data_IF_878992832205
#
_entry.id   IF_878992832205
#
_cell.length_a   1.000
_cell.length_b   1.000
_cell.length_c   1.000
_cell.angle_alpha   90.00
_cell.angle_beta   90.00
_cell.angle_gamma   90.00
#
_symmetry.space_group_name_H-M   'P 1'
#
loop_
_entity.id
_entity.type
_entity.pdbx_description
1 polymer ?
#
# COMPACT_ATOMS: atom_id res chain seq x y z
N UNK A 1 -24.12 -38.98 -54.55
CA UNK A 1 -24.60 -38.45 -54.46
C UNK A 1 -25.33 -38.22 -53.45
N UNK A 2 -26.24 -37.18 -53.50
CA UNK A 2 -26.67 -36.37 -51.92
C UNK A 2 -26.46 -35.99 -50.67
N UNK A 3 -26.36 -34.97 -50.05
CA UNK A 3 -26.77 -33.61 -50.39
C UNK A 3 -25.73 -32.67 -49.13
N UNK A 4 -26.08 -31.73 -49.04
CA UNK A 4 -25.39 -30.27 -49.01
C UNK A 4 -25.54 -30.23 -47.40
N UNK A 5 -24.91 -29.72 -46.57
CA UNK A 5 -24.79 -29.09 -45.46
C UNK A 5 -26.26 -27.65 -45.31
N UNK A 6 -27.00 -27.95 -44.48
CA UNK A 6 -28.09 -26.59 -44.49
C UNK A 6 -27.26 -26.04 -43.16
N UNK A 7 -26.99 -24.45 -43.05
CA UNK A 7 -26.59 -23.78 -42.32
C UNK A 7 -28.50 -23.27 -41.47
N UNK A 8 -28.20 -23.83 -40.21
CA UNK A 8 -28.65 -23.47 -38.67
C UNK A 8 -29.38 -21.90 -38.84
N UNK A 9 -30.41 -21.63 -38.91
CA UNK A 9 -30.92 -20.83 -38.56
C UNK A 9 -30.68 -20.27 -37.02
N UNK A 10 -30.69 -18.83 -37.10
CA UNK A 10 -30.25 -18.23 -35.75
C UNK A 10 -31.95 -17.85 -35.57
N UNK A 11 -32.01 -18.13 -33.93
CA UNK A 11 -33.18 -17.58 -33.48
C UNK A 11 -33.33 -16.08 -32.96
N UNK A 12 -34.65 -15.89 -33.29
CA UNK A 12 -34.93 -14.54 -33.56
C UNK A 12 -34.38 -13.37 -32.09
N UNK A 13 -33.94 -14.11 -30.96
CA UNK A 13 -33.50 -14.03 -29.72
C UNK A 13 -32.03 -13.56 -29.92
N UNK A 14 -31.42 -14.29 -30.68
CA UNK A 14 -29.42 -14.18 -31.74
C UNK A 14 -29.85 -12.73 -31.92
N UNK A 15 -30.66 -12.72 -33.31
CA UNK A 15 -31.17 -11.87 -34.28
C UNK A 15 -30.74 -10.50 -33.33
N UNK A 16 -31.77 -10.35 -32.23
CA UNK A 16 -31.72 -8.84 -31.58
C UNK A 16 -30.51 -8.72 -31.05
N UNK A 17 -30.25 -9.75 -30.64
CA UNK A 17 -29.09 -9.58 -29.60
C UNK A 17 -27.43 -9.04 -30.22
N UNK A 18 -27.23 -9.55 -31.80
CA UNK A 18 -26.34 -9.51 -32.79
C UNK A 18 -26.80 -8.00 -32.90
N UNK A 19 -28.17 -7.75 -33.02
CA UNK A 19 -28.32 -5.91 -33.64
C UNK A 19 -28.24 -5.50 -32.96
N UNK A 20 -28.36 -5.17 -31.28
CA UNK A 20 -28.02 -4.36 -30.26
C UNK A 20 -26.60 -4.50 -30.19
N UNK A 21 -25.75 -5.70 -30.41
CA UNK A 21 -23.71 -5.19 -30.21
C UNK A 21 -23.59 -4.64 -31.95
N UNK A 22 -24.17 -4.62 -32.25
CA UNK A 22 -23.89 -3.94 -33.98
C UNK A 22 -24.43 -2.59 -33.75
N UNK A 23 -25.37 -1.76 -33.01
CA UNK A 23 -26.13 -0.67 -32.62
C UNK A 23 -25.06 -0.04 -31.78
N UNK A 24 -24.28 -0.60 -30.95
CA UNK A 24 -23.60 -0.05 -29.52
C UNK A 24 -22.27 -0.15 -30.29
N UNK A 25 -21.95 -0.81 -31.30
CA UNK A 25 -20.49 -0.62 -32.21
C UNK A 25 -20.22 0.57 -33.03
N UNK A 26 -21.47 0.55 -33.75
CA UNK A 26 -21.81 1.93 -34.54
C UNK A 26 -22.01 3.01 -34.05
N UNK A 27 -22.50 3.10 -32.62
CA UNK A 27 -22.40 4.33 -31.78
C UNK A 27 -21.43 4.96 -31.21
N UNK A 28 -20.38 3.57 -30.75
CA UNK A 28 -19.11 4.08 -30.59
C UNK A 28 -17.88 4.25 -31.48
N UNK A 29 -17.95 3.82 -33.02
CA UNK A 29 -17.55 4.13 -33.68
C UNK A 29 -17.65 6.02 -34.29
N UNK A 30 -18.65 6.27 -34.38
CA UNK A 30 -19.97 7.21 -34.61
C UNK A 30 -18.89 8.37 -33.75
N UNK A 31 -18.83 7.99 -32.33
CA UNK A 31 -18.43 9.30 -31.29
C UNK A 31 -16.80 9.11 -30.84
N UNK A 32 -16.04 8.12 -31.65
CA UNK A 32 -14.58 8.26 -32.02
C UNK A 32 -14.42 8.76 -33.00
N UNK A 33 -15.15 9.07 -34.41
CA UNK A 33 -15.09 9.91 -35.28
C UNK A 33 -15.33 10.96 -35.54
N UNK A 34 -16.31 11.40 -34.30
CA UNK A 34 -16.76 12.79 -33.98
C UNK A 34 -15.72 13.61 -33.49
N UNK A 35 -14.67 12.99 -32.36
CA UNK A 35 -13.63 13.35 -31.41
C UNK A 35 -12.18 13.32 -32.23
N UNK A 36 -12.36 12.20 -33.44
CA UNK A 36 -11.01 12.78 -34.75
C UNK A 36 -11.46 14.06 -35.36
N UNK A 37 -12.35 13.92 -35.95
CA UNK A 37 -13.07 15.35 -36.53
C UNK A 37 -12.80 16.13 -36.07
N UNK A 38 -13.25 16.60 -34.10
CA UNK A 38 -13.12 17.93 -33.30
C UNK A 38 -11.66 17.99 -33.26
N UNK A 39 -10.19 16.52 -33.36
CA UNK A 39 -9.01 17.31 -33.03
C UNK A 39 -8.03 17.37 -34.43
N UNK A 40 -8.71 17.26 -36.07
CA UNK A 40 -8.64 17.32 -37.56
C UNK A 40 -8.94 18.80 -37.44
N UNK A 41 -10.41 19.47 -36.91
CA UNK A 41 -10.25 20.67 -37.03
C UNK A 41 -10.03 21.58 -36.21
N UNK A 42 -9.16 21.61 -35.33
CA UNK A 42 -8.54 21.63 -34.70
C UNK A 42 -6.68 22.01 -35.13
N UNK A 43 -6.57 21.72 -35.57
CA UNK A 43 -5.35 21.96 -36.76
C UNK A 43 -5.09 22.27 -37.82
N UNK A 44 -6.74 22.53 -38.60
CA UNK A 44 -6.82 22.68 -39.52
C UNK A 44 -6.96 24.47 -39.81
N UNK A 45 -6.97 25.15 -38.60
CA UNK A 45 -6.73 26.58 -38.73
C UNK A 45 -5.72 27.24 -39.01
N UNK A 46 -5.35 28.37 -39.81
CA UNK A 46 -4.16 28.78 -40.06
C UNK A 46 -3.86 30.23 -38.82
N UNK A 47 -2.57 30.09 -38.80
CA UNK A 47 -1.93 31.10 -37.99
C UNK A 47 -1.91 32.59 -38.28
N UNK A 48 -2.53 33.07 -38.07
CA UNK A 48 -2.95 34.56 -37.98
C UNK A 48 -1.99 35.05 -36.85
N UNK A 49 -0.77 36.14 -37.01
CA UNK A 49 0.46 36.80 -36.13
C UNK A 49 -0.71 37.63 -35.04
N UNK A 50 -0.81 37.21 -33.82
CA UNK A 50 -1.44 37.33 -32.52
C UNK A 50 -0.56 37.65 -31.82
N UNK A 51 0.04 38.57 -30.91
CA UNK A 51 0.76 38.73 -29.77
C UNK A 51 0.74 37.87 -28.98
N UNK A 52 1.90 37.19 -28.81
CA UNK A 52 2.46 36.22 -27.74
C UNK A 52 2.08 36.23 -26.02
N UNK A 53 0.83 35.70 -26.11
CA UNK A 53 0.27 34.88 -24.77
C UNK A 53 1.28 34.13 -24.11
N UNK A 54 2.05 34.46 -23.38
CA UNK A 54 3.53 33.67 -22.90
C UNK A 54 2.62 32.09 -21.99
N UNK A 55 3.57 31.01 -22.95
CA UNK A 55 3.57 29.51 -22.27
C UNK A 55 3.12 29.87 -20.86
N UNK A 56 2.25 29.01 -20.29
CA UNK A 56 2.08 28.26 -18.92
C UNK A 56 3.77 27.62 -18.56
N UNK A 57 4.78 28.84 -18.36
CA UNK A 57 5.87 28.35 -17.78
C UNK A 57 5.42 27.25 -16.55
N UNK A 58 6.47 26.28 -16.47
CA UNK A 58 6.59 25.49 -14.90
C UNK A 58 6.70 26.32 -14.37
N UNK A 59 5.93 26.67 -12.97
CA UNK A 59 5.65 27.61 -12.15
C UNK A 59 7.25 27.03 -11.16
N UNK A 60 8.07 28.02 -11.56
CA UNK A 60 9.25 28.10 -10.89
C UNK A 60 9.18 28.51 -8.99
N UNK A 61 9.76 27.23 -8.65
CA UNK A 61 9.92 27.40 -7.24
C UNK A 61 10.47 28.57 -6.91
N UNK A 62 9.68 29.58 -5.59
CA UNK A 62 10.09 30.36 -5.29
C UNK A 62 11.31 31.00 -5.03
N UNK A 63 11.78 31.77 -5.86
CA UNK A 63 13.00 32.19 -5.59
C UNK A 63 12.95 33.32 -4.84
N UNK A 64 14.14 33.02 -4.12
CA UNK A 64 14.63 33.82 -2.64
C UNK A 64 13.80 35.02 -2.30
N UNK A 65 13.29 34.51 -1.21
CA UNK A 65 12.61 35.90 -0.38
C UNK A 65 13.40 36.87 0.19
N UNK A 66 13.44 37.96 -0.14
CA UNK A 66 14.67 38.78 0.05
C UNK A 66 13.77 39.11 1.53
N UNK A 67 15.27 39.16 2.85
CA UNK A 67 14.85 39.53 4.22
C UNK A 67 14.61 38.33 4.78
N UNK A 68 14.57 36.63 4.31
CA UNK A 68 14.36 35.35 5.13
C UNK A 68 15.50 35.48 6.41
N UNK A 69 14.94 35.72 7.65
CA UNK A 69 15.72 35.29 8.76
C UNK A 69 15.04 33.38 9.42
N UNK A 70 15.51 32.83 8.87
CA UNK A 70 15.01 31.24 9.59
C UNK A 70 14.83 31.29 11.30
N UNK A 71 14.05 31.25 11.93
CA UNK A 71 13.92 31.56 13.53
C UNK A 71 13.64 32.57 13.45
N UNK A 72 13.47 34.03 13.15
CA UNK A 72 13.13 34.68 13.57
C UNK A 72 11.61 35.12 13.18
N UNK A 73 10.47 36.05 14.06
CA UNK A 73 9.20 36.35 13.59
C UNK A 73 9.41 37.29 11.88
N UNK A 74 8.69 36.67 11.35
CA UNK A 74 8.68 37.90 9.59
C UNK A 74 8.48 38.65 9.99
N UNK A 75 9.27 39.97 9.76
CA UNK A 75 9.17 41.23 9.64
C UNK A 75 7.93 41.67 8.35
N UNK A 76 7.13 42.36 9.17
CA UNK A 76 6.01 42.73 8.60
C UNK A 76 5.89 44.19 8.44
N UNK A 77 7.07 45.08 7.97
CA UNK A 77 7.16 46.32 8.55
C UNK A 77 7.15 47.04 6.90
N UNK A 78 7.56 46.61 6.16
CA UNK A 78 7.75 46.80 4.90
C UNK A 78 6.76 46.65 3.35
N UNK A 79 5.72 46.39 4.17
CA UNK A 79 4.14 46.40 3.25
C UNK A 79 3.76 45.14 2.90
N UNK A 80 2.71 45.07 2.88
CA UNK A 80 2.40 43.74 2.27
C UNK A 80 1.81 43.33 0.94
N UNK A 81 2.63 42.55 0.04
CA UNK A 81 2.01 41.87 -1.34
C UNK A 81 0.76 42.36 -1.82
N UNK A 82 0.66 42.83 -2.74
CA UNK A 82 -1.06 43.49 -3.27
C UNK A 82 -1.41 42.32 -3.67
N UNK A 83 -1.18 40.52 -3.71
CA UNK A 83 -2.11 39.88 -3.85
C UNK A 83 -1.47 38.73 -2.59
N UNK A 84 -2.82 38.05 -2.32
CA UNK A 84 -1.76 36.75 -1.54
C UNK A 84 -0.94 35.99 -2.14
N UNK A 85 0.53 36.11 -1.55
CA UNK A 85 1.25 34.49 -1.87
C UNK A 85 1.73 33.99 -0.51
N UNK A 86 1.06 32.64 -0.92
CA UNK A 86 1.21 31.72 0.44
C UNK A 86 3.15 31.55 0.55
N UNK A 87 3.82 31.26 -0.32
CA UNK A 87 5.17 31.02 -0.21
C UNK A 87 5.82 32.72 0.40
N UNK A 88 5.04 33.89 0.07
CA UNK A 88 5.83 34.98 1.09
C UNK A 88 5.28 35.03 2.58
N UNK A 89 3.44 34.66 2.43
CA UNK A 89 3.20 34.39 3.78
C UNK A 89 3.68 33.40 4.88
N UNK A 90 3.75 32.16 4.34
CA UNK A 90 4.55 30.90 5.55
C UNK A 90 5.78 30.94 5.38
N UNK A 91 7.01 31.70 4.83
CA UNK A 91 7.84 31.58 4.89
C UNK A 91 8.33 32.44 6.72
N UNK A 92 9.56 31.60 6.65
CA UNK A 92 9.85 32.13 8.44
C UNK A 92 9.24 31.42 9.39
N UNK A 93 7.57 31.75 9.34
CA UNK A 93 6.76 31.42 10.41
C UNK A 93 7.34 29.97 11.22
N UNK A 94 7.17 28.74 10.37
CA UNK A 94 7.15 27.38 10.79
C UNK A 94 8.92 27.37 11.71
N UNK A 95 9.85 27.86 11.18
CA UNK A 95 10.76 27.89 12.05
C UNK A 95 10.96 28.94 13.03
N UNK A 96 10.45 30.00 13.21
CA UNK A 96 10.04 30.69 13.97
C UNK A 96 9.09 30.48 15.42
N UNK A 97 8.28 29.10 14.87
CA UNK A 97 7.53 28.44 15.49
C UNK A 97 8.28 27.54 16.56
N UNK A 98 8.54 27.06 15.49
CA UNK A 98 9.96 25.83 16.19
C UNK A 98 11.10 26.31 16.69
N UNK A 99 11.35 27.37 16.61
CA UNK A 99 12.48 27.86 17.98
C UNK A 99 11.74 28.28 18.88
N UNK A 100 10.65 29.11 18.98
CA UNK A 100 10.15 29.52 20.23
C UNK A 100 9.41 28.55 20.60
N UNK A 101 9.09 27.08 20.83
CA UNK A 101 8.79 26.04 21.46
C UNK A 101 6.91 25.99 21.52
N UNK A 102 6.48 26.78 20.67
CA UNK A 102 4.78 27.24 20.43
C UNK A 102 4.07 25.92 20.81
N UNK A 103 4.85 24.52 19.99
CA UNK A 103 4.32 23.32 19.85
C UNK A 103 4.35 22.65 21.05
N UNK A 104 5.38 22.90 22.13
CA UNK A 104 5.79 22.18 23.29
C UNK A 104 4.39 21.89 24.46
N UNK A 105 4.25 20.88 24.97
CA UNK A 105 3.18 21.28 25.82
C UNK A 105 3.77 22.17 27.10
N UNK A 106 4.83 22.73 27.00
CA UNK A 106 5.45 23.44 28.31
C UNK A 106 5.40 25.12 28.19
N UNK A 107 4.75 25.01 27.11
CA UNK A 107 4.83 26.42 26.22
C UNK A 107 4.19 27.24 27.21
N UNK A 108 3.96 28.20 27.41
CA UNK A 108 3.04 29.27 28.16
C UNK A 108 2.70 28.66 29.76
N UNK A 109 3.51 27.36 30.21
CA UNK A 109 3.68 27.09 31.65
C UNK A 109 4.03 27.59 32.40
N UNK A 110 4.34 28.26 33.76
CA UNK A 110 5.04 28.48 34.58
C UNK A 110 5.54 27.32 35.23
N UNK A 111 4.93 26.29 35.87
CA UNK A 111 5.10 25.18 36.29
C UNK A 111 4.80 24.14 35.64
N UNK A 112 5.61 22.69 34.90
CA UNK A 112 4.85 21.94 34.16
C UNK A 112 4.39 20.43 35.29
N UNK A 113 4.68 20.35 36.60
CA UNK A 113 4.28 19.40 37.25
C UNK A 113 2.98 19.74 37.78
N UNK A 114 2.38 21.27 37.94
CA UNK A 114 1.22 21.23 38.73
C UNK A 114 0.05 20.83 37.63
N UNK A 115 -0.96 20.28 37.79
CA UNK A 115 -1.74 20.03 36.39
C UNK A 115 -2.63 21.17 35.63
N UNK A 116 -2.71 20.98 34.54
CA UNK A 116 -3.59 22.08 33.73
C UNK A 116 -5.30 21.94 34.04
N UNK A 117 -6.03 22.99 34.86
CA UNK A 117 -7.15 22.85 35.33
C UNK A 117 -7.75 22.65 34.03
N UNK A 118 -7.79 22.88 32.81
CA UNK A 118 -8.27 22.76 31.67
C UNK A 118 -8.58 21.24 30.94
N UNK A 119 -7.27 20.75 31.54
CA UNK A 119 -6.71 19.41 30.62
C UNK A 119 -5.84 19.65 29.76
N UNK A 120 -5.94 17.90 29.28
CA UNK A 120 -4.86 17.79 28.27
C UNK A 120 -5.29 17.23 26.87
N UNK A 121 -4.65 17.16 26.04
CA UNK A 121 -5.38 16.76 25.10
C UNK A 121 -4.31 16.47 23.91
N UNK A 122 -3.56 14.66 23.70
CA UNK A 122 -2.53 14.15 23.15
C UNK A 122 -2.91 13.21 22.45
N UNK A 123 -2.35 13.02 20.98
CA UNK A 123 -2.56 12.77 19.76
C UNK A 123 -0.96 12.41 19.08
N UNK A 124 -0.52 11.22 18.89
CA UNK A 124 0.28 10.89 18.04
C UNK A 124 0.07 11.05 16.87
N UNK A 125 1.01 11.10 15.67
CA UNK A 125 0.74 10.98 14.47
C UNK A 125 0.70 9.55 14.03
N UNK A 126 0.17 9.02 13.39
CA UNK A 126 0.48 7.63 12.50
C UNK A 126 1.75 8.05 11.72
N UNK A 127 2.75 6.90 12.75
CA UNK A 127 4.02 7.05 12.37
C UNK A 127 4.15 7.13 10.68
N UNK A 128 4.12 7.79 9.58
CA UNK A 128 4.35 7.36 8.47
C UNK A 128 5.77 6.55 7.97
N UNK A 129 5.26 5.53 7.35
CA UNK A 129 6.30 4.35 6.80
C UNK A 129 7.32 5.11 6.27
N UNK A 130 8.87 4.97 6.18
CA UNK A 130 9.95 5.47 5.44
C UNK A 130 10.17 4.87 4.53
N UNK A 131 8.99 4.53 3.26
CA UNK A 131 9.05 3.73 1.88
C UNK A 131 9.44 4.56 1.17
N UNK A 132 9.18 6.24 1.27
CA UNK A 132 9.43 7.26 0.40
C UNK A 132 8.99 8.47 0.91
N UNK A 133 7.78 9.16 -0.30
CA UNK A 133 7.41 10.79 0.16
C UNK A 133 6.00 10.68 0.76
N UNK A 134 5.87 11.61 1.80
CA UNK A 134 4.58 11.94 1.69
C UNK A 134 3.18 11.71 0.75
N UNK A 135 2.18 11.51 0.46
CA UNK A 135 0.72 12.06 -0.29
C UNK A 135 0.18 12.46 -0.01
N UNK A 136 -0.90 12.80 -0.70
CA UNK A 136 -2.47 13.63 0.08
C UNK A 136 -2.98 13.35 1.16
N UNK A 137 -3.17 11.90 0.93
CA UNK A 137 -3.83 10.89 2.07
C UNK A 137 -3.08 11.10 3.36
N UNK A 138 -2.02 11.46 3.27
CA UNK A 138 -1.12 11.69 4.63
C UNK A 138 -1.10 13.04 5.52
N UNK A 139 -1.43 13.91 4.15
CA UNK A 139 -1.95 15.49 4.24
C UNK A 139 -3.32 15.54 4.58
N UNK A 140 -3.88 14.63 4.77
CA UNK A 140 -5.64 14.80 4.83
C UNK A 140 -5.62 14.29 6.54
N UNK A 141 -4.84 13.22 6.68
CA UNK A 141 -4.71 12.90 8.06
C UNK A 141 -3.74 13.34 8.91
N UNK A 142 -3.30 14.36 8.81
CA UNK A 142 -2.20 15.28 9.63
C UNK A 142 -3.03 16.50 9.50
N UNK A 143 -3.72 17.12 8.65
CA UNK A 143 -4.81 18.30 8.62
C UNK A 143 -5.61 18.21 9.81
N UNK A 144 -6.12 16.94 9.61
CA UNK A 144 -7.26 17.30 10.54
C UNK A 144 -6.88 16.53 12.38
N UNK A 145 -5.57 16.03 12.61
CA UNK A 145 -4.59 15.91 13.50
C UNK A 145 -4.57 17.20 14.42
N UNK A 146 -3.80 17.89 13.29
CA UNK A 146 -3.19 19.34 13.43
C UNK A 146 -4.21 20.46 13.87
N UNK A 147 -5.49 20.57 13.13
CA UNK A 147 -6.56 21.08 13.34
C UNK A 147 -7.44 21.09 14.97
N UNK A 148 -7.56 19.68 15.16
CA UNK A 148 -8.24 19.19 16.49
C UNK A 148 -7.06 19.76 17.75
N UNK A 149 -5.43 19.59 17.74
CA UNK A 149 -4.08 19.85 18.22
C UNK A 149 -4.38 21.29 18.55
N UNK A 150 -4.47 22.16 17.21
CA UNK A 150 -4.73 23.77 17.61
C UNK A 150 -5.88 24.55 18.15
N UNK A 151 -7.07 23.15 18.01
CA UNK A 151 -8.43 24.11 18.83
C UNK A 151 -8.42 23.64 20.22
N UNK A 152 -7.88 22.38 20.65
CA UNK A 152 -7.48 22.03 22.04
C UNK A 152 -6.37 23.25 22.71
N UNK A 153 -5.53 23.50 21.88
CA UNK A 153 -4.63 24.63 22.33
C UNK A 153 -5.16 25.71 22.68
N UNK A 154 -5.57 26.33 21.99
CA UNK A 154 -6.78 27.50 21.85
C UNK A 154 -7.65 27.94 22.79
N UNK A 155 -8.40 26.69 23.42
CA UNK A 155 -8.96 26.14 24.10
C UNK A 155 -8.31 26.40 25.61
N UNK A 156 -7.13 26.47 26.05
CA UNK A 156 -6.02 26.61 26.66
C UNK A 156 -5.91 25.09 27.96
N UNK A 157 -6.23 24.20 26.69
CA UNK A 157 -5.57 22.60 27.43
C UNK A 157 -4.20 22.38 27.26
N UNK A 158 -3.83 21.33 28.12
CA UNK A 158 -1.71 21.24 27.93
C UNK A 158 -2.31 20.22 26.48
N UNK A 159 -1.43 20.56 25.31
CA UNK A 159 -1.37 19.66 24.31
C UNK A 159 -0.14 18.78 23.32
N UNK A 160 -0.23 17.76 23.28
CA UNK A 160 1.18 17.11 22.89
C UNK A 160 0.55 16.64 21.54
N UNK A 161 1.16 17.06 20.37
CA UNK A 161 0.85 16.07 19.38
C UNK A 161 2.49 15.56 18.67
N UNK A 162 2.72 14.23 19.23
CA UNK A 162 3.94 13.77 18.96
C UNK A 162 4.22 13.15 17.74
N UNK A 163 5.16 13.68 16.67
CA UNK A 163 5.58 12.94 15.68
C UNK A 163 6.28 11.94 15.42
N UNK A 164 6.73 10.99 14.68
CA UNK A 164 7.21 9.98 14.53
C UNK A 164 7.17 8.91 13.30
N UNK A 165 8.48 8.07 12.89
CA UNK A 165 8.37 7.62 11.50
C UNK A 165 8.59 6.12 12.11
N UNK A 166 7.61 4.97 11.26
CA UNK A 166 7.77 3.32 11.28
C UNK A 166 8.86 2.90 10.01
N UNK A 167 9.31 2.18 11.20
CA UNK A 167 10.69 1.43 10.05
C UNK A 167 10.02 0.64 8.85
N UNK A 168 8.87 0.10 9.01
CA UNK A 168 7.68 -0.38 8.32
C UNK A 168 8.45 -1.81 7.92
N UNK A 169 8.88 -2.66 8.07
CA UNK A 169 9.80 -3.70 8.11
C UNK A 169 9.34 -4.20 6.91
N UNK A 170 8.93 -5.10 6.22
CA UNK A 170 8.87 -5.57 4.89
C UNK A 170 8.93 -4.79 3.92
N UNK A 171 8.08 -3.69 4.32
CA UNK A 171 7.65 -2.61 3.42
C UNK A 171 8.78 -1.80 3.00
N UNK A 172 9.88 -1.29 3.73
CA UNK A 172 11.14 -0.83 3.56
C UNK A 172 11.94 -2.15 3.18
N UNK A 173 12.15 -2.91 3.20
CA UNK A 173 12.88 -4.25 3.08
C UNK A 173 13.19 -4.31 1.44
N UNK A 174 12.04 -4.16 1.05
CA UNK A 174 11.04 -4.66 -0.26
C UNK A 174 11.83 -3.01 -1.33
N UNK A 175 11.41 -2.31 -0.51
CA UNK A 175 11.76 -0.73 -1.51
C UNK A 175 13.41 -0.78 -1.30
N UNK A 176 14.11 -0.94 -0.41
CA UNK A 176 15.62 -0.99 -0.96
C UNK A 176 16.34 -2.18 -1.46
N UNK A 177 15.35 -3.20 -1.59
CA UNK A 177 16.34 -4.44 -2.43
C UNK A 177 15.75 -4.13 -3.88
N UNK A 178 14.30 -3.49 -4.14
CA UNK A 178 14.32 -2.89 -5.45
C UNK A 178 15.34 -1.98 -6.11
N UNK A 179 15.49 -1.02 -4.99
CA UNK A 179 16.75 0.16 -5.73
C UNK A 179 18.19 -0.65 -5.55
N UNK A 180 18.66 -1.50 -5.02
CA UNK A 180 20.17 -1.92 -4.85
C UNK A 180 20.34 -2.83 -6.24
N UNK A 181 18.35 -3.98 -6.71
CA UNK A 181 18.19 -4.27 -8.03
C UNK A 181 18.45 -3.32 -9.03
N UNK A 182 18.10 -2.13 -9.13
CA UNK A 182 17.64 -1.28 -10.30
C UNK A 182 19.47 -0.62 -10.41
N UNK A 183 19.79 0.04 -9.30
CA UNK A 183 21.04 1.03 -9.55
C UNK A 183 22.12 -0.18 -9.10
N UNK A 184 22.43 -1.19 -8.61
CA UNK A 184 23.73 -2.00 -8.69
C UNK A 184 23.58 -2.94 -9.05
N UNK A 185 22.44 -4.01 -9.73
CA UNK A 185 22.10 -5.56 -9.82
C UNK A 185 22.24 -6.03 -8.92
N UNK A 186 22.41 -5.99 -7.71
CA UNK A 186 22.60 -7.00 -6.53
C UNK A 186 21.28 -7.52 -5.67
N UNK A 187 21.22 -8.18 -5.58
CA UNK A 187 20.26 -8.78 -4.42
C UNK A 187 21.07 -8.42 -2.88
N UNK A 188 19.78 -8.45 -2.05
CA UNK A 188 20.50 -8.66 -0.48
C UNK A 188 20.73 -9.79 0.28
N UNK A 189 21.45 -10.67 -1.07
CA UNK A 189 21.77 -12.25 -0.48
C UNK A 189 23.30 -12.23 -1.26
N UNK A 190 23.74 -11.04 -1.82
CA UNK A 190 24.59 -10.81 -2.63
C UNK A 190 25.84 -10.10 -1.64
N UNK A 191 24.73 -9.09 -1.23
CA UNK A 191 25.23 -8.03 0.29
C UNK A 191 25.75 -8.79 1.11
N UNK A 192 25.02 -9.68 1.56
CA UNK A 192 24.68 -10.46 3.68
C UNK A 192 23.88 -9.42 3.80
N UNK A 193 24.18 -9.68 5.66
CA UNK A 193 22.99 -9.06 6.29
C UNK A 193 23.53 -7.79 6.68
N UNK A 194 24.66 -7.71 7.32
CA UNK A 194 25.30 -6.45 7.58
C UNK A 194 25.33 -5.20 7.28
N UNK A 195 26.01 -5.43 5.57
CA UNK A 195 25.37 -4.70 4.43
C UNK A 195 24.49 -4.38 3.82
N UNK A 196 23.68 -4.97 4.31
CA UNK A 196 22.54 -4.88 3.77
C UNK A 196 21.93 -3.87 4.80
N UNK A 197 21.80 -4.36 6.14
CA UNK A 197 21.05 -3.53 7.41
C UNK A 197 21.24 -1.92 7.12
N UNK A 198 23.02 -1.89 6.94
CA UNK A 198 24.03 -0.03 6.27
C UNK A 198 22.91 0.18 5.25
N UNK A 199 22.98 -0.13 4.27
CA UNK A 199 21.63 0.56 3.31
C UNK A 199 20.43 0.76 3.59
N UNK A 200 19.73 -0.37 4.54
CA UNK A 200 18.22 0.04 5.17
C UNK A 200 18.32 1.74 5.83
N UNK A 201 19.42 1.45 6.54
CA UNK A 201 19.99 2.71 7.56
C UNK A 201 20.41 4.17 6.94
N UNK A 202 21.41 4.37 5.96
CA UNK A 202 21.53 5.01 4.76
C UNK A 202 19.74 5.56 4.27
N UNK A 203 19.12 4.66 3.34
CA UNK A 203 17.33 4.99 3.15
C UNK A 203 17.00 5.77 4.18
N UNK A 204 16.95 5.17 4.96
CA UNK A 204 15.91 5.71 6.40
C UNK A 204 16.85 7.48 6.57
N UNK A 205 17.79 7.11 6.82
CA UNK A 205 18.58 9.09 6.86
C UNK A 205 17.94 9.44 5.76
N UNK A 206 18.34 9.38 4.51
CA UNK A 206 17.35 10.04 2.97
C UNK A 206 16.23 10.27 3.11
N UNK A 207 15.05 9.17 3.37
CA UNK A 207 13.78 9.99 3.25
C UNK A 207 13.19 9.52 4.73
N UNK A 208 13.27 9.26 5.92
CA UNK A 208 12.98 10.39 7.05
C UNK A 208 13.24 11.39 7.36
N UNK A 209 14.18 12.68 6.84
CA UNK A 209 14.09 13.74 6.88
C UNK A 209 13.45 14.61 5.58
N UNK A 210 13.09 13.76 4.58
CA UNK A 210 12.12 14.03 3.79
C UNK A 210 10.51 14.49 4.25
N UNK A 211 10.41 13.19 4.67
CA UNK A 211 8.83 13.35 5.64
C UNK A 211 8.85 14.09 6.45
N UNK A 212 9.55 14.47 7.52
CA UNK A 212 9.57 15.85 8.04
C UNK A 212 9.91 16.81 7.85
N UNK A 213 10.61 17.09 6.85
CA UNK A 213 10.51 18.23 6.31
C UNK A 213 9.14 18.83 5.25
N UNK A 214 8.26 17.84 4.61
CA UNK A 214 6.87 17.56 4.45
C UNK A 214 5.80 18.08 5.50
N UNK A 215 6.44 17.60 6.62
CA UNK A 215 5.32 17.65 7.97
C UNK A 215 5.67 19.00 8.04
N UNK A 216 6.62 19.82 8.03
CA UNK A 216 6.94 21.12 8.56
C UNK A 216 6.56 22.34 7.12
N UNK A 217 6.73 21.79 5.86
CA UNK A 217 6.15 22.48 5.23
C UNK A 217 4.46 22.63 4.97
N UNK A 218 3.70 21.68 5.56
CA UNK A 218 2.39 21.50 5.89
C UNK A 218 1.88 22.13 7.13
N UNK A 219 2.91 22.75 7.95
CA UNK A 219 2.82 23.87 9.21
C UNK A 219 1.96 22.88 10.29
N UNK A 220 2.08 21.57 10.66
CA UNK A 220 1.76 20.65 11.28
C UNK A 220 2.79 20.85 12.58
N UNK A 221 2.06 21.65 13.69
CA UNK A 221 2.43 21.79 15.39
C UNK A 221 3.21 20.72 15.79
N UNK A 222 3.65 20.10 15.70
CA UNK A 222 4.63 18.74 16.27
C UNK A 222 5.19 18.98 17.46
N UNK A 223 5.67 18.25 18.46
CA UNK A 223 6.95 18.92 18.97
C UNK A 223 7.60 17.53 18.56
N UNK A 224 8.58 18.32 17.69
CA UNK A 224 9.97 18.03 17.02
C UNK A 224 10.84 16.97 18.25
N UNK A 225 11.33 17.87 19.26
CA UNK A 225 11.96 17.26 20.54
C UNK A 225 11.78 15.79 20.49
N UNK A 226 10.42 15.32 20.85
CA UNK A 226 9.91 14.11 20.68
C UNK A 226 9.55 13.13 19.68
N UNK A 227 9.98 13.80 18.75
CA UNK A 227 9.86 12.66 17.47
C UNK A 227 10.58 11.63 17.42
N UNK A 228 10.22 10.69 17.52
CA UNK A 228 10.39 9.24 17.37
C UNK A 228 10.20 7.95 16.41
N UNK A 229 11.72 7.25 16.19
CA UNK A 229 11.82 6.12 14.80
C UNK A 229 11.74 5.12 15.65
N UNK A 230 10.72 3.60 15.06
CA UNK A 230 10.34 2.56 16.07
C UNK A 230 11.38 1.57 16.10
N UNK A 231 12.80 1.94 15.73
CA UNK A 231 14.23 1.29 15.98
C UNK A 231 14.61 2.15 16.96
N UNK A 232 14.50 3.41 17.50
CA UNK A 232 14.74 3.76 18.59
C UNK A 232 15.33 2.97 19.92
N UNK A 233 16.42 3.24 19.98
CA UNK A 233 16.72 2.20 21.67
C UNK A 233 15.24 2.49 23.09
N UNK A 234 14.69 3.73 22.80
CA UNK A 234 13.68 3.53 24.13
C UNK A 234 12.69 3.07 23.31
N UNK A 235 11.83 3.05 21.84
CA UNK A 235 10.91 1.78 21.54
C UNK A 235 11.41 0.64 21.20
N UNK A 236 12.67 -0.14 20.92
CA UNK A 236 13.10 -1.20 21.08
C UNK A 236 12.77 -1.93 22.40
N UNK A 237 13.13 -0.87 23.23
CA UNK A 237 12.97 -1.54 24.88
C UNK A 237 11.33 -1.73 25.16
N UNK A 238 10.29 -0.73 25.01
CA UNK A 238 9.04 -0.92 24.82
C UNK A 238 8.73 -2.32 24.39
N UNK A 239 8.73 -2.16 23.05
CA UNK A 239 8.81 -3.47 22.56
C UNK A 239 8.73 -5.01 22.98
N UNK A 240 10.16 -4.64 23.64
CA UNK A 240 10.94 -6.01 24.13
C UNK A 240 10.25 -6.05 25.51
N UNK A 241 10.29 -5.07 26.32
CA UNK A 241 9.11 -5.54 27.45
C UNK A 241 7.37 -5.83 27.04
N UNK A 242 6.97 -5.70 26.18
CA UNK A 242 5.66 -6.07 25.62
C UNK A 242 5.69 -7.51 25.36
N UNK A 243 6.47 -7.77 24.49
CA UNK A 243 6.87 -9.15 23.99
C UNK A 243 6.82 -10.16 25.16
N UNK A 244 8.36 -9.67 26.67
CA UNK A 244 7.98 -10.65 27.69
C UNK A 244 6.97 -10.38 28.03
N UNK A 245 6.36 -9.52 28.52
CA UNK A 245 5.11 -9.79 29.33
C UNK A 245 3.93 -10.56 28.35
N UNK A 246 3.70 -10.31 27.27
CA UNK A 246 2.83 -11.32 26.68
C UNK A 246 2.98 -12.29 26.89
N UNK A 247 4.31 -13.06 26.91
CA UNK A 247 4.93 -14.17 26.55
C UNK A 247 4.65 -14.54 28.30
N UNK A 248 4.95 -14.16 29.31
CA UNK A 248 4.69 -14.62 30.78
C UNK A 248 3.54 -14.86 31.06
N UNK A 249 2.68 -13.80 30.45
CA UNK A 249 1.51 -14.09 30.65
C UNK A 249 0.64 -15.50 29.45
N UNK A 250 1.20 -16.04 28.86
CA UNK A 250 1.09 -16.93 27.84
C UNK A 250 0.37 -17.03 26.83
N UNK A 251 0.11 -15.76 26.03
CA UNK A 251 -0.27 -15.08 25.46
C UNK A 251 0.56 -14.69 24.09
N UNK A 252 1.59 -14.87 24.22
CA UNK A 252 2.51 -15.25 23.12
C UNK A 252 3.28 -16.55 23.65
N UNK A 253 3.25 -17.62 22.12
CA UNK A 253 3.97 -18.65 22.21
C UNK A 253 4.54 -19.27 21.33
N UNK A 254 5.23 -20.29 21.23
CA UNK A 254 5.58 -20.88 20.17
C UNK A 254 5.24 -22.47 19.57
N UNK A 255 4.54 -22.82 18.60
CA UNK A 255 3.81 -24.04 18.25
C UNK A 255 3.81 -23.90 17.05
N UNK A 256 3.95 -25.14 16.00
CA UNK A 256 3.69 -25.60 14.88
C UNK A 256 2.08 -25.54 14.21
N UNK A 257 2.15 -24.40 13.26
CA UNK A 257 1.07 -24.54 12.66
C UNK A 257 0.31 -23.89 11.24
N UNK A 258 -0.23 -24.12 10.71
CA UNK A 258 -0.21 -23.47 9.30
C UNK A 258 -0.23 -22.20 9.38
N UNK A 259 0.66 -21.45 8.60
CA UNK A 259 0.95 -20.12 8.19
C UNK A 259 0.86 -19.57 6.94
N UNK A 260 0.49 -18.35 6.55
CA UNK A 260 0.87 -18.08 5.39
C UNK A 260 2.20 -17.72 4.72
N UNK A 261 3.08 -18.18 4.07
CA UNK A 261 4.05 -17.81 3.81
C UNK A 261 4.43 -17.90 2.24
N UNK A 262 4.83 -16.42 1.98
CA UNK A 262 5.46 -15.76 0.95
C UNK A 262 6.32 -16.33 0.42
N UNK A 263 6.66 -17.33 -1.00
CA UNK A 263 8.14 -17.46 -1.48
C UNK A 263 8.75 -16.20 -1.69
N UNK A 264 8.37 -15.18 -1.94
CA UNK A 264 9.27 -14.00 -2.54
C UNK A 264 10.13 -13.62 -1.88
N UNK A 265 9.20 -13.23 -0.33
CA UNK A 265 10.01 -12.24 0.87
C UNK A 265 10.77 -13.59 1.47
N UNK A 266 10.41 -14.84 1.49
CA UNK A 266 10.97 -16.31 2.31
C UNK A 266 10.73 -15.89 4.36
N UNK A 267 9.32 -15.24 4.33
CA UNK A 267 8.87 -14.83 5.46
C UNK A 267 7.34 -15.17 5.58
N UNK A 268 6.86 -16.12 6.93
CA UNK A 268 5.18 -15.75 7.37
C UNK A 268 5.10 -14.54 7.39
N UNK A 269 3.75 -14.18 6.79
CA UNK A 269 2.91 -13.18 6.77
C UNK A 269 1.30 -13.21 7.34
N UNK A 270 0.82 -12.26 8.00
CA UNK A 270 -0.18 -12.22 8.99
C UNK A 270 -1.33 -12.77 7.79
N UNK A 271 -2.37 -13.33 8.11
CA UNK A 271 -3.91 -12.96 7.29
C UNK A 271 -4.01 -11.46 7.08
N UNK A 272 -3.72 -10.48 7.97
CA UNK A 272 -4.51 -9.02 7.36
C UNK A 272 -3.06 -8.50 6.34
N UNK A 273 -2.01 -9.28 6.15
CA UNK A 273 -1.03 -8.58 5.10
C UNK A 273 -1.57 -9.68 3.65
N UNK A 274 -2.65 -10.41 3.70
CA UNK A 274 -2.87 -11.42 2.69
C UNK A 274 -4.44 -10.64 2.08
N UNK A 275 -4.06 -10.49 0.71
CA UNK A 275 -5.08 -10.01 -0.36
C UNK A 275 -5.60 -11.21 -0.54
N UNK A 276 -6.84 -10.94 -0.83
CA UNK A 276 -7.18 -12.48 -1.81
C UNK A 276 -8.00 -12.17 -3.08
N UNK A 277 -7.89 -12.67 -3.83
CA UNK A 277 -7.97 -12.31 -5.41
C UNK A 277 -8.96 -13.35 -6.20
N UNK A 278 -10.27 -13.19 -6.44
CA UNK A 278 -11.38 -14.08 -7.00
C UNK A 278 -11.11 -14.60 -8.16
N UNK A 279 -10.82 -15.35 -8.70
CA UNK A 279 -10.13 -15.66 -10.62
C UNK A 279 -11.74 -16.95 -10.67
N UNK A 280 -12.47 -16.18 -12.05
CA UNK A 280 -13.49 -16.48 -12.86
C UNK A 280 -13.10 -18.19 -13.26
N UNK A 281 -12.41 -18.15 -13.67
CA UNK A 281 -11.58 -19.65 -14.29
C UNK A 281 -10.12 -19.33 -14.36
N UNK A 282 -9.65 -20.22 -15.52
CA UNK A 282 -8.16 -20.14 -15.89
C UNK A 282 -7.42 -19.20 -16.26
N UNK A 283 -6.77 -18.74 -15.48
CA UNK A 283 -6.04 -17.15 -15.94
C UNK A 283 -4.21 -17.68 -15.53
N UNK A 284 -3.78 -16.67 -16.51
CA UNK A 284 -1.94 -16.82 -16.35
C UNK A 284 -1.66 -15.63 -15.82
N UNK A 285 -0.84 -15.75 -14.39
CA UNK A 285 -0.52 -14.70 -14.00
C UNK A 285 0.51 -14.87 -13.20
N UNK A 286 1.37 -13.44 -13.42
CA UNK A 286 3.22 -13.00 -13.12
C UNK A 286 3.26 -13.63 -11.41
N UNK A 287 4.24 -14.65 -11.18
CA UNK A 287 4.74 -14.76 -9.75
C UNK A 287 5.93 -14.49 -9.53
N UNK A 288 5.97 -13.33 -8.32
CA UNK A 288 7.56 -13.12 -8.22
C UNK A 288 8.52 -14.22 -8.15
N UNK A 289 9.57 -14.17 -9.08
CA UNK A 289 10.67 -15.18 -8.83
C UNK A 289 10.34 -16.17 -10.07
N UNK A 290 9.00 -16.04 -10.82
CA UNK A 290 9.29 -16.93 -11.98
C UNK A 290 9.27 -16.34 -13.07
N UNK A 291 9.83 -16.81 -14.05
CA UNK A 291 10.45 -16.06 -15.21
C UNK A 291 9.03 -16.28 -16.09
N UNK A 292 8.26 -17.17 -16.58
CA UNK A 292 7.05 -17.07 -17.10
C UNK A 292 5.59 -17.41 -16.28
N UNK A 293 4.60 -16.66 -16.61
CA UNK A 293 2.92 -17.09 -15.88
C UNK A 293 2.69 -18.08 -15.52
N UNK A 294 2.61 -18.16 -14.36
CA UNK A 294 2.04 -19.42 -13.92
C UNK A 294 0.61 -19.30 -14.25
N UNK A 295 -0.16 -20.27 -14.31
CA UNK A 295 -2.00 -20.89 -13.96
C UNK A 295 -2.39 -20.78 -12.90
N UNK A 296 -3.42 -20.65 -13.23
CA UNK A 296 -4.83 -19.89 -11.62
C UNK A 296 -6.10 -20.61 -12.32
N UNK A 297 -6.41 -20.90 -11.30
CA UNK A 297 -7.85 -21.37 -11.88
C UNK A 297 -8.12 -22.07 -12.42
N UNK A 298 -7.97 -23.46 -12.71
CA UNK A 298 -7.84 -24.58 -13.28
C UNK A 298 -8.50 -25.65 -12.39
N UNK A 299 -9.54 -26.44 -12.66
CA UNK A 299 -9.62 -27.02 -11.39
C UNK A 299 -9.45 -28.28 -12.23
N UNK A 300 -9.03 -29.25 -11.68
CA UNK A 300 -8.38 -30.77 -12.15
C UNK A 300 -8.92 -32.12 -11.61
N UNK A 301 -9.40 -33.03 -11.94
CA UNK A 301 -10.06 -33.97 -11.67
C UNK A 301 -9.33 -35.15 -11.90
N UNK A 302 -9.22 -35.89 -10.75
CA UNK A 302 -8.01 -37.21 -11.09
C UNK A 302 -8.69 -38.09 -9.70
N UNK A 303 -8.89 -39.51 -9.77
CA UNK A 303 -9.60 -40.56 -9.46
C UNK A 303 -7.96 -41.28 -8.59
N UNK A 304 -8.13 -41.72 -7.04
CA UNK A 304 -7.84 -42.24 -6.22
C UNK A 304 -9.00 -43.71 -6.28
N UNK A 305 -8.04 -44.80 -6.85
CA UNK A 305 -8.28 -46.56 -5.95
C UNK A 305 -8.36 -47.03 -5.31
N UNK A 306 -9.31 -47.38 -4.82
CA UNK A 306 -9.56 -48.48 -3.47
C UNK A 306 -8.75 -49.55 -3.32
N UNK A 307 -8.09 -49.67 -2.35
CA UNK A 307 -7.57 -50.66 -2.08
C UNK A 307 -8.37 -51.94 -1.85
N UNK A 308 -8.23 -53.47 -2.55
CA UNK A 308 -8.81 -54.27 -2.57
C UNK A 308 -10.39 -54.22 -3.73
N UNK A 309 -10.20 -53.39 -4.56
CA UNK A 309 -11.10 -53.39 -5.42
C UNK A 309 -10.89 -52.50 -6.92
N UNK A 310 -12.06 -52.94 -7.51
CA UNK A 310 -12.36 -51.71 -8.64
C UNK A 310 -12.98 -50.35 -8.40
N UNK A 311 -13.30 -49.93 -6.82
CA UNK A 311 -13.54 -48.81 -6.92
C UNK A 311 -13.12 -47.79 -6.68
N UNK A 312 -13.06 -46.47 -7.33
CA UNK A 312 -12.32 -45.10 -7.32
C UNK A 312 -13.30 -44.31 -6.46
N UNK A 313 -12.87 -43.01 -6.57
CA UNK A 313 -12.86 -41.91 -6.00
C UNK A 313 -12.33 -40.96 -6.62
N UNK A 314 -13.43 -39.98 -7.07
CA UNK A 314 -12.80 -38.93 -8.04
C UNK A 314 -12.93 -37.48 -6.77
N UNK A 315 -11.87 -36.65 -7.04
CA UNK A 315 -11.24 -35.46 -6.43
C UNK A 315 -11.06 -34.39 -7.42
N UNK A 316 -11.56 -33.23 -6.89
CA UNK A 316 -11.54 -32.10 -7.75
C UNK A 316 -10.33 -31.03 -6.80
N UNK A 317 -9.55 -30.45 -7.45
CA UNK A 317 -8.10 -29.39 -6.67
C UNK A 317 -7.81 -28.68 -7.77
N UNK A 318 -7.86 -27.54 -7.39
CA UNK A 318 -6.70 -26.39 -7.98
C UNK A 318 -5.54 -26.48 -7.69
N UNK A 319 -5.16 -27.47 -7.00
CA UNK A 319 -4.02 -27.53 -6.85
C UNK A 319 -3.36 -28.96 -6.83
N UNK A 320 -3.02 -29.69 -7.88
CA UNK A 320 -2.61 -31.08 -8.54
C UNK A 320 -1.64 -31.39 -7.71
N UNK A 321 -0.38 -30.52 -7.61
CA UNK A 321 0.84 -30.28 -7.13
C UNK A 321 0.88 -30.79 -5.09
N UNK A 322 -0.26 -31.06 -4.46
CA UNK A 322 -0.07 -31.10 -3.13
C UNK A 322 -0.84 -32.36 -3.55
N UNK A 323 -1.21 -33.15 -4.03
CA UNK A 323 -1.73 -34.37 -4.49
C UNK A 323 -0.63 -35.46 -3.60
N UNK A 324 0.72 -35.00 -4.36
CA UNK A 324 1.34 -36.00 -3.25
C UNK A 324 1.68 -36.21 -1.59
N UNK A 325 0.91 -34.64 -1.09
CA UNK A 325 0.78 -34.71 0.38
C UNK A 325 -0.60 -34.98 0.89
N UNK A 326 -1.13 -35.82 0.30
CA UNK A 326 -2.56 -36.19 0.70
C UNK A 326 -2.39 -37.18 1.85
N UNK A 327 -3.67 -36.98 2.65
CA UNK A 327 -3.17 -37.70 3.80
C UNK A 327 -4.51 -38.84 4.09
N UNK A 328 -5.85 -38.40 3.68
CA UNK A 328 -7.02 -38.40 3.40
C UNK A 328 -7.86 -37.53 2.47
N UNK A 329 -9.07 -39.04 1.71
CA UNK A 329 -10.05 -38.12 1.34
C UNK A 329 -11.16 -38.07 1.64
N UNK A 330 -11.86 -36.27 2.18
CA UNK A 330 -12.65 -36.01 2.86
C UNK A 330 -14.73 -36.45 2.50
N UNK A 331 -15.31 -36.99 2.72
CA UNK A 331 -16.49 -37.26 1.94
C UNK A 331 -17.41 -36.75 3.33
N UNK A 332 -18.45 -36.10 2.67
CA UNK A 332 -19.79 -35.53 3.82
C UNK A 332 -20.50 -37.06 4.19
N UNK A 333 -20.70 -36.83 5.34
CA UNK A 333 -21.07 -38.50 5.91
C UNK A 333 -22.74 -38.67 5.57
N UNK A 334 -23.12 -37.59 4.96
CA UNK A 334 -24.67 -38.08 4.73
C UNK A 334 -25.07 -37.97 2.98
N UNK A 335 -23.50 -38.07 2.45
CA UNK A 335 -23.33 -38.62 1.00
C UNK A 335 -24.22 -39.63 0.22
N UNK A 336 -24.92 -40.40 0.24
CA UNK A 336 -25.23 -41.64 -0.30
C UNK A 336 -24.54 -42.35 -1.39
N UNK A 337 -23.68 -41.35 -1.91
CA UNK A 337 -22.65 -42.09 -3.04
C UNK A 337 -21.38 -42.66 -2.63
N UNK A 338 -21.31 -42.18 -1.67
CA UNK A 338 -19.51 -42.57 -0.63
C UNK A 338 -20.07 -42.91 0.39
N UNK A 339 -20.79 -42.98 1.41
CA UNK A 339 -21.01 -43.92 2.59
C UNK A 339 -20.42 -45.09 2.52
N UNK A 340 -20.76 -45.73 1.14
CA UNK A 340 -19.67 -47.35 1.49
C UNK A 340 -18.55 -47.24 0.91
N UNK A 341 -17.83 -46.27 1.00
CA UNK A 341 -16.54 -45.62 0.65
C UNK A 341 -15.67 -45.56 2.15
N UNK A 342 -17.02 -44.92 3.28
CA UNK A 342 -16.44 -44.46 4.42
C UNK A 342 -15.30 -45.45 5.25
N UNK A 343 -14.03 -45.34 5.38
CA UNK A 343 -12.99 -46.06 6.47
C UNK A 343 -12.15 -46.85 5.49
N UNK A 344 -12.24 -46.73 3.77
CA UNK A 344 -11.81 -47.51 2.90
C UNK A 344 -10.53 -46.67 2.53
N UNK A 345 -8.83 -47.54 2.45
CA UNK A 345 -8.16 -46.73 2.30
C UNK A 345 -8.00 -46.60 0.49
N UNK A 346 -7.33 -45.50 -0.03
CA UNK A 346 -6.96 -45.13 -1.41
C UNK A 346 -5.71 -45.33 -1.91
N UNK A 347 -5.57 -45.60 -3.30
CA UNK A 347 -3.95 -45.59 -3.55
C UNK A 347 -3.96 -44.75 -4.40
N UNK A 348 -2.81 -44.24 -5.05
CA UNK A 348 -2.32 -43.42 -5.69
C UNK A 348 -1.70 -44.07 -6.76
N UNK A 349 -1.46 -45.44 -7.02
CA UNK A 349 -0.62 -46.48 -7.69
C UNK A 349 -0.10 -46.07 -8.75
N UNK A 350 -0.55 -45.34 -10.17
CA UNK A 350 0.52 -44.60 -10.44
C UNK A 350 1.60 -43.87 -10.45
N UNK A 351 2.09 -43.34 -9.34
CA UNK A 351 2.88 -41.95 -9.24
C UNK A 351 3.46 -42.33 -7.83
N UNK A 352 3.20 -43.44 -7.05
CA UNK A 352 4.29 -43.58 -5.78
C UNK A 352 3.92 -44.87 -5.12
N UNK A 353 5.04 -46.34 -6.48
CA UNK A 353 5.45 -47.34 -5.42
C UNK A 353 5.58 -47.39 -4.55
N UNK A 354 4.98 -48.26 -3.35
CA UNK A 354 5.76 -48.19 -2.36
C UNK A 354 6.53 -48.95 -1.60
#
# INVERSE_FOLDING_TARGET
MVSADQPRQKTEKELKKEAEKAAKLAKFEEKQRKLKEKAAAAEAKPKEKKVVKEQRTVVEKPKYIPGQRPGEKKDISQGLPNVYDPSYVESDWYSWWEKQGFFKPEYGRGNNEKPNPKGHFTICIPPPNVTGTLHVGHALATTVEDTLTRWNRMKGKTTLFNPGCDHAGIATQVVVEKKLQREKGLSRHDLGRDRFIQEVWKWKHEKGGVIYDQLRKMGASVDWDRACFMMDPKMVRAVTEAFVRMHESGTIYRSNRLVNWSCALRSAISDIEVDKKELPGRTLLPVPGYDEKVEFGVLVSFAYKIKGGEAEVVVSTTRVETMLGDTAVAVHPEDPRYQHLIGKVGTTDPLMPF
#
